data_IF_126964478003
#
_entry.id   IF_126964478003
#
_cell.length_a   1.000
_cell.length_b   1.000
_cell.length_c   1.000
_cell.angle_alpha   90.00
_cell.angle_beta   90.00
_cell.angle_gamma   90.00
#
_symmetry.space_group_name_H-M   'P 1'
#
loop_
_entity.id
_entity.type
_entity.pdbx_description
1 polymer ?
#
# COMPACT_ATOMS: atom_id res chain seq x y z
N UNK A 1 -2.89 -5.28 8.68
CA UNK A 1 -2.59 -5.79 7.23
C UNK A 1 -2.31 -5.37 6.47
N UNK A 2 -2.01 -6.10 5.07
CA UNK A 2 -1.98 -5.21 3.92
C UNK A 2 -3.22 -5.09 3.48
N UNK A 3 -4.07 -4.44 2.88
CA UNK A 3 -5.52 -4.48 1.67
C UNK A 3 -5.24 -5.90 0.70
N UNK A 4 -3.76 -5.91 0.42
CA UNK A 4 -3.46 -7.20 -0.65
C UNK A 4 -3.39 -8.09 -0.18
N UNK A 5 -4.12 -8.62 1.37
CA UNK A 5 -4.54 -9.73 1.86
C UNK A 5 -5.86 -9.77 2.85
N UNK A 6 -6.85 -9.65 1.61
CA UNK A 6 -8.15 -9.83 2.50
C UNK A 6 -8.14 -10.91 3.52
N UNK A 7 -8.06 -12.18 2.97
CA UNK A 7 -8.09 -13.25 3.38
C UNK A 7 -7.50 -13.66 4.81
N UNK A 8 -6.22 -13.18 4.83
CA UNK A 8 -5.30 -13.09 6.07
C UNK A 8 -5.65 -12.33 6.79
N UNK A 9 -6.27 -11.09 6.60
CA UNK A 9 -7.11 -10.64 7.78
C UNK A 9 -8.41 -11.23 8.40
N UNK A 10 -8.91 -11.81 7.45
CA UNK A 10 -10.04 -12.50 8.45
C UNK A 10 -9.47 -13.49 9.17
N UNK A 11 -8.45 -14.68 8.77
CA UNK A 11 -8.02 -15.93 9.28
C UNK A 11 -7.66 -15.38 10.39
N UNK A 12 -6.86 -14.02 10.94
CA UNK A 12 -6.58 -13.57 11.89
C UNK A 12 -7.46 -12.74 13.10
N UNK A 13 -8.47 -12.34 12.38
CA UNK A 13 -9.65 -11.79 13.28
C UNK A 13 -10.47 -13.00 13.42
N UNK A 14 -10.51 -14.43 13.06
CA UNK A 14 -11.25 -15.49 13.07
C UNK A 14 -10.78 -15.81 14.52
N UNK A 15 -8.95 -15.84 14.92
CA UNK A 15 -8.43 -16.37 15.86
C UNK A 15 -8.44 -15.65 16.70
N UNK A 16 -8.28 -14.14 16.67
CA UNK A 16 -8.29 -13.04 17.66
C UNK A 16 -9.64 -12.65 18.34
N UNK A 17 -10.47 -12.70 17.20
CA UNK A 17 -11.94 -12.52 18.12
C UNK A 17 -12.30 -11.05 17.81
N UNK A 18 -13.40 -10.16 18.32
CA UNK A 18 -13.89 -8.94 18.60
C UNK A 18 -12.58 -8.04 19.66
N UNK A 19 -11.38 -7.71 18.69
CA UNK A 19 -10.49 -6.99 19.78
C UNK A 19 -10.11 -5.61 19.34
N UNK A 20 -9.81 -4.67 20.28
CA UNK A 20 -9.87 -3.45 20.00
C UNK A 20 -8.40 -3.30 19.90
N UNK A 21 -7.50 -4.09 20.05
CA UNK A 21 -6.16 -4.59 19.42
C UNK A 21 -5.51 -4.43 18.23
N UNK A 22 -7.23 -4.85 17.16
CA UNK A 22 -6.29 -4.70 15.65
C UNK A 22 -7.45 -3.18 15.23
N UNK A 23 -6.30 -2.97 14.32
CA UNK A 23 -7.17 -1.82 13.66
C UNK A 23 -6.92 -2.08 11.87
N UNK A 24 -7.44 -1.52 10.86
CA UNK A 24 -7.51 -1.47 9.57
C UNK A 24 -7.06 -0.15 9.14
N UNK A 25 -5.56 -0.58 8.24
CA UNK A 25 -5.00 0.66 8.01
C UNK A 25 -5.37 0.13 6.61
N UNK A 26 -4.92 1.76 5.55
CA UNK A 26 -4.84 1.22 4.23
C UNK A 26 -3.07 1.44 3.45
N UNK A 27 -2.52 1.88 4.40
CA UNK A 27 -0.86 1.85 4.42
C UNK A 27 -0.58 2.39 3.16
N UNK A 28 0.39 2.16 2.55
CA UNK A 28 1.02 2.41 1.35
C UNK A 28 0.39 1.65 0.14
N UNK A 29 -0.30 0.37 0.65
CA UNK A 29 -0.89 -0.37 -0.34
C UNK A 29 -1.36 -0.38 -1.37
N UNK A 30 -2.88 1.09 -1.19
CA UNK A 30 -3.24 1.49 -2.05
C UNK A 30 -2.94 2.73 -3.15
N UNK A 31 -2.60 2.62 -4.64
CA UNK A 31 -2.34 3.48 -5.31
C UNK A 31 -3.25 4.59 -5.69
N UNK A 32 -2.93 5.85 -6.29
CA UNK A 32 -3.64 6.78 -6.74
C UNK A 32 -4.63 6.02 -8.35
N UNK A 33 -4.06 5.32 -8.83
CA UNK A 33 -5.40 4.26 -9.56
C UNK A 33 -5.95 3.60 -8.80
N UNK A 34 -5.64 2.83 -7.88
CA UNK A 34 -6.67 2.29 -6.85
C UNK A 34 -7.94 2.70 -6.73
N UNK A 35 -7.38 4.16 -5.85
CA UNK A 35 -8.76 4.87 -5.05
C UNK A 35 -9.20 6.09 -6.34
N UNK A 36 -8.74 6.33 -7.29
CA UNK A 36 -9.96 6.39 -8.45
C UNK A 36 -10.72 5.18 -8.90
N UNK A 37 -10.37 4.00 -8.68
CA UNK A 37 -10.99 3.12 -9.09
C UNK A 37 -12.07 2.39 -8.71
N UNK A 38 -11.52 2.24 -7.13
CA UNK A 38 -12.13 1.25 -6.63
C UNK A 38 -12.78 2.34 -4.85
N UNK A 39 -11.69 3.39 -4.85
CA UNK A 39 -11.75 4.05 -3.08
C UNK A 39 -10.85 3.69 -2.67
N UNK A 40 -11.06 4.14 -1.29
CA UNK A 40 -9.55 4.18 -0.91
C UNK A 40 -10.27 3.18 0.81
N UNK A 41 -10.78 3.82 1.60
CA UNK A 41 -10.91 2.62 3.08
C UNK A 41 -12.57 1.90 2.78
N UNK A 42 -12.99 2.32 2.24
CA UNK A 42 -14.83 1.56 1.63
C UNK A 42 -14.16 0.50 1.36
N UNK A 43 -13.36 0.42 0.34
CA UNK A 43 -12.59 -0.54 -0.82
C UNK A 43 -12.34 -1.70 0.49
N UNK A 44 -11.49 -1.12 1.59
CA UNK A 44 -10.77 -1.97 2.24
C UNK A 44 -11.90 -2.81 2.82
N UNK A 45 -12.74 -2.16 3.49
CA UNK A 45 -13.79 -2.82 4.42
C UNK A 45 -14.66 -3.52 3.35
N UNK A 46 -15.33 -2.81 2.14
CA UNK A 46 -15.82 -4.50 1.33
C UNK A 46 -15.28 -5.84 1.34
N UNK A 47 -13.79 -5.41 0.80
CA UNK A 47 -12.78 -6.67 0.31
C UNK A 47 -13.02 -8.03 1.79
N UNK A 48 -12.68 -7.29 2.82
CA UNK A 48 -12.69 -8.25 4.72
C UNK A 48 -14.41 -8.46 4.34
N UNK A 49 -15.18 -7.80 4.36
CA UNK A 49 -16.71 -8.37 4.58
C UNK A 49 -16.97 -9.20 3.36
N UNK A 50 -16.41 -9.43 2.31
CA UNK A 50 -16.48 -9.58 0.62
C UNK A 50 -15.65 -11.76 1.08
N UNK A 51 -14.59 -11.53 2.34
CA UNK A 51 -13.91 -12.62 3.16
C UNK A 51 -14.67 -12.96 4.54
N UNK A 52 -15.73 -12.90 4.66
CA UNK A 52 -16.75 -13.30 5.91
C UNK A 52 -16.59 -12.38 6.80
N UNK A 53 -16.27 -11.03 7.27
CA UNK A 53 -16.01 -10.27 8.28
C UNK A 53 -17.40 -9.73 8.64
N UNK A 54 -17.75 -9.77 9.71
CA UNK A 54 -19.46 -9.09 10.34
C UNK A 54 -18.75 -7.44 10.11
N UNK A 55 -19.67 -7.10 9.21
CA UNK A 55 -19.93 -5.15 8.47
C UNK A 55 -19.98 -4.87 9.59
N UNK A 56 -20.25 -4.76 11.10
CA UNK A 56 -20.03 -3.94 11.98
C UNK A 56 -18.69 -3.91 12.16
N UNK A 57 -18.21 -5.33 13.08
CA UNK A 57 -16.83 -5.59 13.05
C UNK A 57 -16.15 -5.01 12.07
N UNK A 58 -15.94 -4.67 11.04
CA UNK A 58 -14.67 -4.26 9.64
C UNK A 58 -14.86 -2.41 10.00
N UNK A 59 -16.23 -2.10 10.24
CA UNK A 59 -16.41 -0.96 10.70
C UNK A 59 -15.75 -0.20 11.74
N UNK A 60 -15.81 -1.20 13.28
CA UNK A 60 -15.10 -1.16 14.08
C UNK A 60 -13.44 -0.61 13.97
N UNK A 61 -12.89 -1.83 13.30
CA UNK A 61 -11.90 -2.07 12.78
C UNK A 61 -11.18 -0.43 12.17
N UNK A 62 -12.47 0.43 11.29
CA UNK A 62 -11.59 1.63 10.71
C UNK A 62 -12.01 2.58 11.69
N UNK A 63 -12.97 2.45 12.43
CA UNK A 63 -13.22 3.65 13.52
C UNK A 63 -12.77 3.65 14.55
N UNK A 64 -13.99 3.10 15.56
CA UNK A 64 -13.32 3.17 16.80
C UNK A 64 -12.48 2.92 17.33
N UNK A 65 -11.50 1.89 16.99
CA UNK A 65 -10.65 1.41 17.33
C UNK A 65 -9.35 2.16 17.06
N UNK A 66 -9.17 2.35 15.91
CA UNK A 66 -7.85 3.27 15.78
C UNK A 66 -8.06 4.94 16.38
N UNK A 67 -9.43 5.07 16.58
CA UNK A 67 -9.44 5.95 17.24
C UNK A 67 -9.02 5.80 18.84
N UNK A 68 -9.44 4.95 19.54
CA UNK A 68 -9.10 4.63 20.88
C UNK A 68 -7.63 4.28 21.08
N UNK A 69 -7.03 3.74 19.75
CA UNK A 69 -5.29 3.52 19.74
C UNK A 69 -4.62 4.37 19.70
N UNK A 70 -4.65 5.74 19.27
CA UNK A 70 -4.20 7.26 18.74
C UNK A 70 -4.82 8.15 19.83
N UNK A 71 -5.54 7.70 20.69
CA UNK A 71 -6.04 8.56 21.67
C UNK A 71 -7.06 9.92 21.10
N UNK A 72 -7.68 9.87 20.18
CA UNK A 72 -8.48 10.43 19.44
C UNK A 72 -10.39 10.36 20.11
N UNK A 73 -10.39 11.03 21.27
CA UNK A 73 -11.40 10.68 22.45
C UNK A 73 -12.43 11.40 21.60
N UNK A 74 -12.88 12.32 20.00
CA UNK A 74 -13.85 12.80 20.04
C UNK A 74 -14.54 12.67 18.62
N UNK A 75 -13.89 10.88 18.03
CA UNK A 75 -14.26 10.53 17.07
C UNK A 75 -14.28 9.22 17.10
N UNK A 76 -14.90 8.78 15.83
CA UNK A 76 -14.84 7.16 16.03
C UNK A 76 -15.94 6.45 16.35
N UNK A 77 -17.55 7.08 16.81
CA UNK A 77 -18.72 6.93 16.60
C UNK A 77 -19.56 7.95 16.58
N UNK A 78 -20.60 7.78 16.60
CA UNK A 78 -21.67 8.76 16.15
C UNK A 78 -22.18 8.50 17.48
N UNK A 79 -22.05 9.80 18.99
CA UNK A 79 -22.37 9.94 19.92
C UNK A 79 -22.33 11.54 20.26
N UNK A 80 -23.18 11.85 21.55
CA UNK A 80 -23.41 13.12 21.50
C UNK A 80 -21.83 13.38 21.97
N UNK A 81 -21.59 15.23 21.91
CA UNK A 81 -20.23 15.85 22.33
C UNK A 81 -18.69 15.20 21.84
N UNK A 82 -19.29 14.65 20.48
CA UNK A 82 -18.30 13.97 18.94
C UNK A 82 -18.64 14.81 18.12
N UNK A 83 -17.41 14.66 17.60
CA UNK A 83 -17.29 15.68 16.15
C UNK A 83 -18.12 15.01 15.21
N UNK A 84 -19.21 15.69 14.42
CA UNK A 84 -19.75 15.29 13.79
C UNK A 84 -19.24 14.90 12.64
N UNK A 85 -17.93 14.20 11.96
CA UNK A 85 -17.49 13.65 10.95
C UNK A 85 -17.85 12.26 10.24
N UNK A 86 -19.01 11.91 9.84
CA UNK A 86 -19.33 10.96 9.29
C UNK A 86 -19.31 10.57 7.80
N UNK A 87 -19.94 9.09 7.43
CA UNK A 87 -19.80 9.33 5.90
C UNK A 87 -21.25 8.31 5.72
N UNK A 88 -21.92 8.75 4.72
CA UNK A 88 -22.81 8.14 4.38
C UNK A 88 -22.82 6.58 3.07
N UNK A 89 -23.41 5.44 3.49
CA UNK A 89 -22.84 4.69 2.66
C UNK A 89 -24.29 3.77 2.26
N UNK A 90 -24.10 3.00 1.04
CA UNK A 90 -25.82 2.64 0.30
C UNK A 90 -25.88 1.50 1.07
N UNK A 91 -24.95 0.49 1.77
CA UNK A 91 -25.16 -0.42 1.64
C UNK A 91 -24.16 -0.93 2.86
N UNK A 92 -23.91 -2.22 3.19
CA UNK A 92 -22.47 -2.56 4.33
C UNK A 92 -22.05 -3.52 3.81
N UNK A 93 -21.96 -4.18 2.10
CA UNK A 93 -21.40 -4.46 1.35
C UNK A 93 -20.51 -4.45 0.43
N UNK A 94 -20.72 -3.54 -0.51
CA UNK A 94 -19.53 -2.93 -1.13
C UNK A 94 -19.36 -1.28 -0.04
N UNK A 95 -20.12 -0.86 0.55
CA UNK A 95 -19.49 0.51 1.26
C UNK A 95 -19.80 1.71 0.55
N UNK A 96 -20.56 1.68 -0.82
CA UNK A 96 -20.21 2.78 -2.03
C UNK A 96 -20.77 3.78 -1.10
N UNK A 97 -19.63 4.78 -0.82
CA UNK A 97 -19.91 6.03 -0.38
C UNK A 97 -20.88 7.10 -1.01
N UNK A 98 -22.08 7.54 0.11
CA UNK A 98 -22.79 9.08 -1.40
C UNK A 98 -22.79 10.27 -0.71
N UNK A 99 -22.47 9.96 0.68
CA UNK A 99 -21.88 11.41 0.86
C UNK A 99 -21.05 11.29 2.30
N UNK A 100 -19.92 12.40 2.75
CA UNK A 100 -19.16 12.28 3.26
C UNK A 100 -19.15 13.86 4.00
N UNK A 101 -19.57 14.18 5.43
CA UNK A 101 -19.75 14.88 6.39
C UNK A 101 -18.69 15.08 7.67
N UNK A 102 -18.24 16.25 7.04
CA UNK A 102 -16.96 16.90 7.92
C UNK A 102 -17.25 18.04 8.83
N UNK A 103 -16.99 17.89 10.16
CA UNK A 103 -17.52 18.66 10.92
C UNK A 103 -19.30 19.14 10.80
N UNK A 104 -19.86 18.43 10.68
CA UNK A 104 -21.61 18.54 10.34
C UNK A 104 -22.01 19.50 9.23
N UNK A 105 -20.88 19.33 8.59
CA UNK A 105 -21.03 19.98 6.72
C UNK A 105 -20.90 18.59 5.91
N UNK A 106 -21.68 18.86 4.38
CA UNK A 106 -22.09 18.11 3.77
C UNK A 106 -20.48 18.48 2.97
N UNK A 107 -19.49 17.57 2.78
CA UNK A 107 -17.97 17.74 2.15
C UNK A 107 -18.25 17.62 0.71
N UNK A 108 -17.26 18.65 0.25
CA UNK A 108 -17.68 19.11 -0.93
C UNK A 108 -16.31 19.30 -1.61
N UNK A 109 -16.06 17.85 -2.68
CA UNK A 109 -14.58 17.61 -3.28
C UNK A 109 -13.90 18.97 -3.66
N UNK A 110 -13.01 19.16 -2.97
CA UNK A 110 -11.95 20.59 -3.09
C UNK A 110 -11.04 20.05 -3.50
N UNK A 111 -9.96 20.01 -4.46
CA UNK A 111 -8.67 19.45 -4.34
C UNK A 111 -7.81 20.61 -4.85
N UNK A 112 -6.81 21.63 -3.72
CA UNK A 112 -7.16 23.33 -4.73
C UNK A 112 -5.39 22.41 -4.40
N UNK A 113 -4.78 23.23 -5.26
CA UNK A 113 -3.18 23.02 -5.56
C UNK A 113 -2.97 23.06 -4.92
N UNK A 114 -1.76 22.66 -4.17
CA UNK A 114 -1.10 22.92 -3.22
C UNK A 114 0.67 23.26 -3.88
N UNK A 115 1.09 24.56 -4.06
CA UNK A 115 2.48 24.34 -4.05
C UNK A 115 3.45 24.12 -3.21
N UNK A 116 4.22 22.73 -3.67
CA UNK A 116 4.72 22.65 -2.38
C UNK A 116 6.17 23.32 -2.34
N UNK A 117 6.84 23.65 -1.50
CA UNK A 117 8.07 24.23 -1.32
C UNK A 117 9.17 23.27 -2.20
N UNK A 118 10.32 24.37 -2.91
CA UNK A 118 11.01 24.09 -3.54
C UNK A 118 11.79 22.64 -3.33
N UNK A 119 12.45 22.98 -1.79
CA UNK A 119 13.30 22.14 -1.13
C UNK A 119 12.81 20.94 -0.96
N UNK A 120 11.50 20.51 -0.90
CA UNK A 120 10.56 19.49 -0.78
C UNK A 120 10.75 18.55 -1.98
N UNK A 121 10.87 19.04 -3.05
CA UNK A 121 10.54 18.84 -4.68
C UNK A 121 11.59 18.49 -5.01
N UNK A 122 12.73 19.09 -4.76
CA UNK A 122 14.19 18.57 -4.92
C UNK A 122 14.65 18.23 -4.14
N UNK A 123 14.22 16.80 -3.42
CA UNK A 123 14.99 16.71 -2.73
C UNK A 123 15.96 15.55 -2.54
N UNK A 124 16.05 15.00 -3.70
CA UNK A 124 17.33 13.89 -4.51
C UNK A 124 18.39 14.91 -4.79
N UNK A 125 19.75 15.05 -3.85
CA UNK A 125 21.15 15.78 -4.55
C UNK A 125 21.90 14.95 -5.20
N UNK A 126 21.21 13.81 -6.59
CA UNK A 126 22.19 13.50 -7.20
C UNK A 126 21.33 13.81 -8.63
N UNK A 127 23.04 14.06 -9.12
CA UNK A 127 23.04 14.19 -10.60
C UNK A 127 22.01 13.09 -11.55
N UNK A 128 21.26 13.19 -12.96
CA UNK A 128 20.50 12.67 -13.87
C UNK A 128 21.82 11.06 -14.24
N UNK A 129 21.59 9.77 -13.43
CA UNK A 129 21.32 8.66 -14.13
C UNK A 129 21.85 8.79 -15.48
N UNK A 130 23.36 8.38 -15.42
CA UNK A 130 23.44 8.70 -17.27
C UNK A 130 23.83 6.62 -17.31
N UNK A 131 23.31 6.60 -18.75
CA UNK A 131 23.90 5.19 -19.28
C UNK A 131 24.65 4.40 -18.56
N UNK A 132 24.56 3.06 -18.13
CA UNK A 132 25.27 2.45 -18.25
C UNK A 132 26.29 2.36 -17.33
N UNK A 133 25.22 3.53 -15.42
CA UNK A 133 25.33 3.47 -14.06
C UNK A 133 24.28 2.76 -13.36
N UNK A 134 23.40 1.93 -14.11
CA UNK A 134 22.87 1.05 -13.52
C UNK A 134 23.38 -0.47 -13.96
N UNK A 135 24.73 -0.62 -14.09
CA UNK A 135 25.13 -2.49 -14.55
C UNK A 135 25.47 -3.07 -13.40
N UNK A 136 24.93 -4.70 -13.34
CA UNK A 136 25.86 -5.20 -12.38
C UNK A 136 26.98 -5.52 -12.89
N UNK A 137 28.05 -5.24 -11.79
CA UNK A 137 29.66 -6.08 -12.26
C UNK A 137 29.60 -6.98 -12.54
N UNK A 138 29.90 -7.41 -13.36
CA UNK A 138 31.08 -8.68 -13.90
C UNK A 138 32.33 -8.87 -13.14
N UNK A 139 32.43 -9.79 -13.19
CA UNK A 139 33.82 -10.47 -12.57
C UNK A 139 35.49 -10.19 -14.08
N UNK A 140 36.09 -9.29 -12.87
CA UNK A 140 37.01 -8.96 -14.64
C UNK A 140 37.54 -9.61 -15.61
N UNK A 141 37.29 -9.54 -17.07
CA UNK A 141 37.67 -10.47 -17.55
C UNK A 141 36.82 -11.53 -18.27
N UNK A 142 35.45 -11.13 -17.46
CA UNK A 142 34.44 -12.19 -17.75
C UNK A 142 34.16 -11.66 -19.09
N UNK A 143 33.83 -12.17 -20.23
CA UNK A 143 33.42 -11.99 -21.60
C UNK A 143 32.15 -12.49 -21.66
N UNK A 144 32.22 -13.86 -21.88
CA UNK A 144 31.26 -15.25 -22.02
C UNK A 144 30.77 -16.02 -21.32
N UNK A 145 29.59 -16.37 -20.82
CA UNK A 145 29.08 -18.01 -19.92
C UNK A 145 28.02 -17.94 -19.35
N UNK A 146 28.10 -17.97 -17.97
CA UNK A 146 27.45 -18.01 -16.99
C UNK A 146 27.40 -17.59 -15.75
N UNK A 147 26.36 -16.27 -15.26
CA UNK A 147 27.27 -15.96 -14.05
C UNK A 147 26.18 -16.43 -13.38
N UNK A 148 25.73 -16.47 -11.69
CA UNK A 148 24.92 -16.52 -10.76
C UNK A 148 25.02 -15.20 -10.11
N UNK A 149 22.80 -15.13 -10.19
CA UNK A 149 22.93 -13.83 -9.95
C UNK A 149 21.83 -14.21 -8.75
N UNK A 150 21.30 -12.76 -7.33
CA UNK A 150 20.41 -13.06 -6.94
C UNK A 150 19.39 -12.38 -7.66
N UNK A 151 18.11 -13.05 -7.03
CA UNK A 151 16.84 -12.67 -7.66
C UNK A 151 16.00 -12.05 -6.77
N UNK A 152 15.11 -11.00 -6.58
CA UNK A 152 14.10 -10.99 -6.00
C UNK A 152 13.08 -11.29 -5.99
N UNK A 153 12.03 -12.23 -5.94
CA UNK A 153 10.86 -12.51 -6.78
C UNK A 153 10.01 -12.24 -6.02
N UNK A 154 9.00 -11.23 -6.50
CA UNK A 154 7.75 -11.09 -6.35
C UNK A 154 7.19 -11.93 -6.28
N UNK A 155 6.25 -12.02 -5.43
CA UNK A 155 5.13 -13.00 -4.85
C UNK A 155 3.55 -12.01 -5.34
N UNK A 156 3.16 -12.60 -6.42
CA UNK A 156 2.12 -11.82 -6.93
C UNK A 156 0.33 -12.07 -6.22
N UNK A 157 0.19 -11.04 -6.01
CA UNK A 157 -0.74 -10.55 -4.58
C UNK A 157 -0.54 -10.63 -3.43
N UNK A 158 0.74 -10.81 -2.58
CA UNK A 158 1.22 -10.52 -1.48
C UNK A 158 2.16 -9.68 -1.31
N UNK A 159 2.47 -8.96 -0.03
CA UNK A 159 3.87 -8.21 0.02
C UNK A 159 5.28 -8.98 0.39
N UNK A 160 5.10 -10.64 0.24
CA UNK A 160 6.76 -11.04 0.18
C UNK A 160 7.43 -11.33 -0.88
N UNK A 161 8.60 -11.53 -0.79
CA UNK A 161 9.68 -11.41 -1.68
C UNK A 161 10.46 -13.17 -1.21
N UNK A 162 11.11 -13.40 -2.37
CA UNK A 162 11.41 -14.44 -2.23
C UNK A 162 12.65 -14.37 -2.75
N UNK A 163 13.90 -14.75 -1.77
CA UNK A 163 15.31 -14.83 -2.18
C UNK A 163 15.53 -15.77 -3.38
N UNK A 164 15.80 -16.10 -4.69
CA UNK A 164 16.36 -16.58 -5.64
C UNK A 164 17.59 -16.64 -6.09
N UNK A 165 18.20 -17.86 -6.42
CA UNK A 165 19.43 -17.69 -7.14
C UNK A 165 19.32 -18.19 -8.24
N UNK A 166 19.35 -17.55 -9.68
CA UNK A 166 19.87 -18.19 -11.34
C UNK A 166 20.92 -17.78 -11.68
N UNK A 167 21.27 -18.95 -12.85
CA UNK A 167 22.37 -18.72 -13.73
C UNK A 167 21.99 -18.25 -14.88
N UNK A 168 22.54 -16.93 -14.99
CA UNK A 168 22.28 -16.19 -16.53
C UNK A 168 23.41 -16.30 -17.28
N UNK A 169 22.84 -16.11 -18.39
CA UNK A 169 24.20 -16.03 -19.50
C UNK A 169 24.74 -14.63 -19.65
N UNK A 170 25.95 -14.20 -19.78
CA UNK A 170 26.81 -13.62 -19.77
C UNK A 170 27.20 -13.33 -21.24
N UNK A 171 27.47 -12.19 -22.51
CA UNK A 171 27.61 -12.10 -23.55
C UNK A 171 28.45 -10.86 -23.90
N UNK A 172 29.05 -10.93 -24.67
CA UNK A 172 30.34 -9.99 -24.95
C UNK A 172 30.13 -8.98 -23.39
N UNK A 173 30.49 -9.24 -22.14
CA UNK A 173 30.74 -8.59 -21.25
C UNK A 173 29.32 -7.58 -20.44
N UNK A 174 28.05 -8.80 -21.19
CA UNK A 174 27.00 -7.83 -20.78
C UNK A 174 26.16 -8.70 -19.87
N UNK A 175 25.51 -9.06 -18.87
CA UNK A 175 24.44 -10.11 -18.41
C UNK A 175 23.13 -10.02 -19.62
N UNK A 176 22.52 -10.89 -19.68
CA UNK A 176 21.44 -11.47 -20.62
C UNK A 176 20.33 -11.77 -19.27
N UNK A 177 19.29 -10.71 -19.39
CA UNK A 177 18.09 -11.05 -18.39
C UNK A 177 16.89 -11.86 -19.49
N UNK A 178 16.43 -12.64 -18.17
CA UNK A 178 15.26 -13.73 -19.11
C UNK A 178 14.08 -12.35 -19.14
N UNK A 179 13.12 -13.05 -20.14
CA UNK A 179 12.03 -12.05 -20.11
C UNK A 179 11.16 -11.80 -18.79
N UNK A 180 11.02 -12.10 -18.13
CA UNK A 180 10.71 -12.11 -16.79
C UNK A 180 11.65 -11.31 -15.67
N UNK A 181 12.74 -11.20 -16.09
CA UNK A 181 13.70 -10.06 -15.45
C UNK A 181 13.61 -9.09 -15.29
N UNK A 182 13.97 -8.39 -14.50
CA UNK A 182 14.56 -6.59 -14.88
C UNK A 182 15.70 -6.48 -13.79
N UNK A 183 16.30 -4.90 -14.05
CA UNK A 183 17.16 -4.43 -13.10
C UNK A 183 16.26 -3.65 -11.79
N UNK A 184 16.93 -4.07 -10.43
CA UNK A 184 16.30 -3.20 -9.98
C UNK A 184 17.61 -2.38 -9.01
N UNK A 185 17.07 -1.04 -9.37
CA UNK A 185 18.41 -0.12 -7.84
C UNK A 185 17.30 0.85 -7.24
N UNK A 186 18.29 1.19 -6.19
CA UNK A 186 18.22 1.61 -5.35
C UNK A 186 19.04 2.68 -5.06
N UNK A 187 18.02 3.65 -5.52
CA UNK A 187 19.09 5.53 -5.33
C UNK A 187 19.09 6.01 -4.00
N UNK A 188 19.97 6.44 -3.22
CA UNK A 188 19.97 6.83 -1.74
C UNK A 188 20.16 8.58 -2.25
N UNK A 189 19.08 9.06 -1.48
CA UNK A 189 18.86 10.14 -1.73
C UNK A 189 19.86 11.35 -0.99
N UNK A 190 20.78 11.17 -0.27
CA UNK A 190 22.02 11.81 0.27
C UNK A 190 23.34 11.81 -0.21
#
# INVERSE_FOLDING_TARGET
GSLKEPASAKEFLDKAGDSDHILLSTDGCITAKDMAEHGHMNYALAQIVEEGVEPLQAIKLATIYPAAAYGLKDRGVIAEGYRADMILVKNLTDFKVQDVIVNGEIAKASYPRMDYPKEVIHSIKRDVLKEGELTIPLPEGYIDGEVKVNIVKIVDGTLETIHEERKLPVKNGALILEDDLMYCAVVDRY
#
